data_IF_961991651323
#
_entry.id   IF_961991651323
#
_cell.length_a   1.000
_cell.length_b   1.000
_cell.length_c   1.000
_cell.angle_alpha   90.00
_cell.angle_beta   90.00
_cell.angle_gamma   90.00
#
_symmetry.space_group_name_H-M   'P 1'
#
loop_
_entity.id
_entity.type
_entity.pdbx_description
1 polymer ?
#
# COMPACT_ATOMS: atom_id res chain seq x y z
N UNK A 1 -0.80 16.16 4.04
CA UNK A 1 -0.42 15.50 2.90
C UNK A 1 -0.87 14.38 2.11
N UNK A 2 -1.50 14.32 1.31
CA UNK A 2 -1.95 13.24 0.58
C UNK A 2 -1.00 12.91 -0.52
N UNK A 3 -1.27 11.49 -0.68
CA UNK A 3 -0.30 10.91 -2.06
C UNK A 3 -1.13 9.72 -2.17
N UNK A 4 -0.73 8.83 -3.14
CA UNK A 4 -1.28 7.60 -3.62
C UNK A 4 -0.25 6.54 -3.40
N UNK A 5 -0.37 5.58 -3.12
CA UNK A 5 0.37 4.00 -3.10
C UNK A 5 -0.68 3.15 -3.95
N UNK A 6 0.50 2.74 -4.64
CA UNK A 6 -0.12 1.77 -6.33
C UNK A 6 0.43 0.46 -5.48
N UNK A 7 -0.16 -0.63 -5.46
CA UNK A 7 0.43 -2.20 -5.71
C UNK A 7 0.64 -2.77 -7.30
N UNK A 8 0.07 -2.13 -8.00
CA UNK A 8 0.19 -2.76 -9.34
C UNK A 8 1.35 -2.09 -9.99
N UNK A 9 2.07 -0.69 -10.20
CA UNK A 9 3.07 -0.19 -10.42
C UNK A 9 3.83 0.53 -9.53
N UNK A 10 4.99 -0.69 -9.19
CA UNK A 10 6.04 -0.23 -8.60
C UNK A 10 7.35 -1.02 -9.37
N UNK A 11 8.62 -0.54 -8.64
CA UNK A 11 9.55 -1.43 -8.92
C UNK A 11 10.14 -2.22 -7.51
N UNK A 12 10.00 -3.32 -8.05
CA UNK A 12 10.69 -4.35 -7.06
C UNK A 12 12.24 -4.17 -6.84
N UNK A 13 12.53 -4.49 -5.48
CA UNK A 13 13.76 -3.89 -5.59
C UNK A 13 14.68 -5.31 -4.70
N UNK A 14 15.67 -5.68 -5.20
CA UNK A 14 16.48 -7.14 -5.26
C UNK A 14 16.98 -6.89 -3.46
N UNK A 15 17.07 -8.46 -2.90
CA UNK A 15 17.66 -7.84 -1.73
C UNK A 15 19.44 -7.97 -1.83
N UNK A 16 20.07 -7.04 -1.76
CA UNK A 16 21.37 -6.65 -1.39
C UNK A 16 22.41 -8.31 -1.22
N UNK A 17 21.92 -8.87 -0.56
CA UNK A 17 22.38 -9.91 -0.87
C UNK A 17 22.39 -11.24 -2.19
N UNK A 18 21.59 -10.79 -3.02
CA UNK A 18 21.22 -11.08 -4.19
C UNK A 18 20.22 -12.92 -4.21
N UNK A 19 19.56 -12.39 -2.69
CA UNK A 19 18.51 -13.78 -2.66
C UNK A 19 17.12 -12.97 -3.37
N UNK A 20 16.87 -13.99 -4.52
CA UNK A 20 15.52 -13.55 -4.77
C UNK A 20 14.23 -13.16 -3.99
N UNK A 21 13.98 -12.29 -3.79
CA UNK A 21 12.52 -12.08 -2.86
C UNK A 21 11.30 -12.89 -3.67
N UNK A 22 10.86 -13.17 -2.62
CA UNK A 22 9.39 -14.24 -2.64
C UNK A 22 8.74 -13.13 -3.38
N UNK A 23 8.26 -14.28 -4.99
CA UNK A 23 7.25 -13.46 -6.20
C UNK A 23 5.87 -13.29 -5.36
N UNK A 24 5.68 -12.55 -4.75
CA UNK A 24 3.50 -11.96 -4.33
C UNK A 24 2.88 -11.52 -5.55
N UNK A 25 2.17 -12.31 -5.23
CA UNK A 25 0.63 -11.31 -6.17
C UNK A 25 0.56 -10.12 -6.33
N UNK A 26 -0.11 -9.35 -6.84
CA UNK A 26 -0.91 -8.13 -6.86
C UNK A 26 -1.37 -7.91 -5.97
N UNK A 27 -2.49 -9.04 -6.22
CA UNK A 27 -3.62 -9.81 -5.28
C UNK A 27 -3.27 -9.73 -3.40
N UNK A 28 -1.88 -10.69 -3.62
CA UNK A 28 -1.92 -10.06 -2.26
C UNK A 28 -1.27 -9.31 -1.52
N UNK A 29 -0.18 -8.48 -2.67
CA UNK A 29 0.45 -6.54 -1.80
C UNK A 29 -0.96 -5.74 -1.45
N UNK A 30 -2.26 -6.03 -2.59
CA UNK A 30 -3.13 -5.34 -2.49
C UNK A 30 -3.69 -5.88 -0.82
N UNK A 31 -4.52 -6.77 -0.59
CA UNK A 31 -4.95 -7.10 0.66
C UNK A 31 -3.82 -6.89 2.21
N UNK A 32 -2.71 -7.38 1.93
CA UNK A 32 -1.64 -6.72 2.83
C UNK A 32 -1.53 -5.18 3.39
N UNK A 33 -1.16 -4.24 1.98
CA UNK A 33 -1.53 -2.84 2.05
C UNK A 33 -2.75 -2.38 2.76
N UNK A 34 -3.85 -3.56 2.44
CA UNK A 34 -5.43 -2.87 2.71
C UNK A 34 -5.85 -3.20 4.11
N UNK A 35 -4.72 -4.01 4.95
CA UNK A 35 -4.60 -4.76 6.32
C UNK A 35 -3.76 -3.45 7.24
N UNK A 36 -2.86 -2.95 6.71
CA UNK A 36 -1.72 -2.10 7.54
C UNK A 36 -2.92 -0.54 7.65
N UNK A 37 -3.40 -0.13 6.24
CA UNK A 37 -4.61 0.86 6.16
C UNK A 37 -5.72 0.82 7.06
N UNK A 38 -5.90 -0.11 6.94
CA UNK A 38 -7.22 -0.26 7.70
C UNK A 38 -6.93 0.29 9.13
N UNK A 39 -5.88 -0.43 10.02
CA UNK A 39 -5.22 -0.23 11.41
C UNK A 39 -5.31 1.40 11.59
N UNK A 40 -4.34 2.16 10.69
CA UNK A 40 -3.65 3.38 10.41
C UNK A 40 -5.08 4.19 10.29
N UNK A 41 -6.20 3.90 9.49
CA UNK A 41 -7.55 4.47 9.59
C UNK A 41 -8.29 4.47 11.18
N UNK A 42 -8.32 3.38 11.48
CA UNK A 42 -8.48 3.12 12.84
C UNK A 42 -8.18 3.45 14.04
N UNK A 43 -6.63 4.02 13.78
CA UNK A 43 -5.48 4.70 14.75
C UNK A 43 -6.08 6.28 14.75
N UNK A 44 -6.72 6.70 13.63
CA UNK A 44 -7.39 8.17 13.15
C UNK A 44 -5.71 8.70 12.73
N UNK A 45 -5.16 7.60 12.20
CA UNK A 45 -4.00 8.68 11.36
C UNK A 45 -4.24 9.21 10.16
N UNK A 46 -5.15 8.62 9.46
CA UNK A 46 -5.83 9.12 7.97
C UNK A 46 -6.97 8.57 7.76
N UNK A 47 -7.01 9.43 6.10
CA UNK A 47 -8.19 8.82 5.45
C UNK A 47 -7.96 8.45 4.52
N UNK A 48 -8.59 7.22 4.06
CA UNK A 48 -8.37 6.33 2.76
C UNK A 48 -9.37 6.31 1.77
N UNK A 49 -9.28 6.39 0.38
CA UNK A 49 -10.95 6.28 -0.44
C UNK A 49 -9.82 5.33 -1.52
N UNK A 50 -10.42 4.17 -1.30
CA UNK A 50 -10.64 3.34 -2.36
C UNK A 50 -11.52 3.05 -3.91
N UNK A 51 -10.95 3.30 -5.11
CA UNK A 51 -12.16 2.69 -6.28
C UNK A 51 -12.03 1.60 -6.83
N UNK A 52 -13.05 1.39 -7.46
CA UNK A 52 -13.24 -0.30 -8.03
C UNK A 52 -12.25 0.07 -9.25
N UNK A 53 -11.17 -1.28 -9.69
CA UNK A 53 -10.51 -1.00 -10.89
C UNK A 53 -9.39 0.15 -10.36
N UNK A 54 -9.20 1.02 -10.03
CA UNK A 54 -7.86 1.76 -9.64
C UNK A 54 -6.69 0.59 -8.85
N UNK A 55 -5.69 1.26 -9.13
CA UNK A 55 -4.74 0.14 -8.57
C UNK A 55 -3.89 0.86 -8.02
N UNK A 56 -4.18 1.79 -7.04
CA UNK A 56 -3.94 2.16 -5.87
C UNK A 56 -4.65 2.58 -4.62
N UNK A 57 -4.01 3.17 -3.49
CA UNK A 57 -4.93 3.91 -2.57
C UNK A 57 -5.16 5.87 -2.47
N UNK A 58 -5.60 6.15 -2.24
CA UNK A 58 -5.73 7.53 -2.26
C UNK A 58 -5.31 7.47 -0.58
N UNK A 59 -4.51 8.52 -0.31
CA UNK A 59 -4.20 8.49 1.37
C UNK A 59 -4.35 9.43 1.73
N UNK A 60 -5.21 10.58 2.37
CA UNK A 60 -4.65 11.68 3.44
C UNK A 60 -4.45 11.57 4.44
N UNK A 61 -3.11 12.06 4.87
CA UNK A 61 -3.00 12.24 6.14
C UNK A 61 -3.55 13.15 7.03
N UNK A 62 -3.56 12.77 8.44
CA UNK A 62 -4.46 13.78 9.41
C UNK A 62 -3.08 14.42 10.70
N UNK A 63 -3.19 15.38 10.35
CA UNK A 63 -2.06 16.12 11.46
C UNK A 63 -2.52 15.84 12.51
N UNK A 64 -1.87 15.96 13.41
CA UNK A 64 -2.08 15.97 14.80
C UNK A 64 -2.09 17.24 15.04
#
# INVERSE_FOLDING_TARGET
TTFDVSWKRFQKIEDEDGRPLQDVSADTLKLVLSEVLRDLRKADKCYIKYELKQGCFHITTREK
#
